data_IF_895611562281
#
_entry.id   IF_895611562281
#
_cell.length_a   1.000
_cell.length_b   1.000
_cell.length_c   1.000
_cell.angle_alpha   90.00
_cell.angle_beta   90.00
_cell.angle_gamma   90.00
#
_symmetry.space_group_name_H-M   'P 1'
#
loop_
_entity.id
_entity.type
_entity.pdbx_description
1 polymer ?
#
# COMPACT_ATOMS: atom_id res chain seq x y z
N UNK A 1 11.91 -6.20 48.04
CA UNK A 1 11.17 -7.03 47.00
C UNK A 1 11.01 -5.96 45.40
N UNK A 2 12.13 -5.22 45.09
CA UNK A 2 12.73 -4.47 44.61
C UNK A 2 13.09 -5.19 43.05
N UNK A 3 13.74 -6.04 43.49
CA UNK A 3 14.60 -7.23 42.16
C UNK A 3 13.52 -7.23 41.63
N UNK A 4 12.63 -7.81 41.73
CA UNK A 4 11.61 -8.65 40.89
C UNK A 4 11.19 -7.59 39.94
N UNK A 5 11.02 -6.62 40.22
CA UNK A 5 10.04 -5.41 39.35
C UNK A 5 11.27 -4.96 38.29
N UNK A 6 12.72 -4.91 38.60
CA UNK A 6 13.71 -4.62 37.49
C UNK A 6 13.68 -6.19 36.58
N UNK A 7 13.93 -7.15 37.09
CA UNK A 7 14.07 -8.29 36.27
C UNK A 7 12.70 -8.30 35.17
N UNK A 8 11.51 -7.62 35.72
CA UNK A 8 10.47 -7.99 35.15
C UNK A 8 10.56 -6.37 33.67
N UNK A 9 11.10 -5.62 34.22
CA UNK A 9 11.24 -4.77 33.39
C UNK A 9 12.51 -4.90 32.39
N UNK A 10 13.45 -5.76 32.59
CA UNK A 10 14.27 -5.77 31.53
C UNK A 10 13.98 -6.88 30.76
N UNK A 11 13.11 -8.24 31.12
CA UNK A 11 12.86 -9.54 29.97
C UNK A 11 11.83 -8.26 29.25
N UNK A 12 10.81 -7.07 29.43
CA UNK A 12 10.17 -6.29 28.79
C UNK A 12 10.80 -5.72 27.47
N UNK A 13 12.49 -5.19 28.10
CA UNK A 13 12.48 -4.40 27.11
C UNK A 13 13.56 -5.51 26.02
N UNK A 14 13.79 -6.73 26.89
CA UNK A 14 14.24 -7.71 25.73
C UNK A 14 13.49 -8.00 24.54
N UNK A 15 12.25 -8.66 25.72
CA UNK A 15 11.28 -8.98 24.42
C UNK A 15 10.62 -7.90 23.33
N UNK A 16 10.56 -6.59 23.88
CA UNK A 16 10.34 -5.05 22.65
C UNK A 16 11.76 -5.51 21.51
N UNK A 17 12.33 -5.47 22.12
CA UNK A 17 13.90 -5.93 21.01
C UNK A 17 13.78 -6.71 20.24
N UNK A 18 13.30 -7.90 20.45
CA UNK A 18 12.66 -9.51 20.08
C UNK A 18 11.96 -8.75 18.89
N UNK A 19 10.71 -7.71 19.04
CA UNK A 19 9.33 -7.63 18.23
C UNK A 19 9.79 -6.99 17.26
N UNK A 20 10.89 -5.89 17.58
CA UNK A 20 11.28 -4.78 16.69
C UNK A 20 12.32 -5.10 15.75
N UNK A 21 13.15 -6.62 16.21
CA UNK A 21 13.94 -7.02 15.20
C UNK A 21 13.12 -8.11 14.37
N UNK A 22 12.11 -9.16 14.96
CA UNK A 22 10.90 -9.28 13.97
C UNK A 22 10.10 -8.82 12.53
N UNK A 23 9.72 -7.34 13.28
CA UNK A 23 9.06 -6.61 12.83
C UNK A 23 9.83 -6.36 11.45
N UNK A 24 11.26 -5.82 11.54
CA UNK A 24 12.14 -5.69 10.37
C UNK A 24 12.50 -6.04 9.34
N UNK A 25 12.83 -7.75 10.07
CA UNK A 25 12.73 -9.41 9.24
C UNK A 25 11.93 -9.24 8.46
N UNK A 26 10.69 -9.63 9.08
CA UNK A 26 9.10 -9.32 8.15
C UNK A 26 9.24 -8.29 7.42
N UNK A 27 9.15 -7.04 7.20
CA UNK A 27 9.16 -6.16 6.43
C UNK A 27 10.24 -6.20 5.68
N UNK A 28 11.66 -6.79 5.08
CA UNK A 28 12.26 -7.00 4.84
C UNK A 28 12.09 -8.50 3.74
N UNK A 29 11.63 -9.45 4.15
CA UNK A 29 11.37 -10.63 3.42
C UNK A 29 10.00 -10.20 2.49
N UNK A 30 8.98 -9.30 3.08
CA UNK A 30 7.75 -8.66 2.42
C UNK A 30 8.21 -7.85 0.97
N UNK A 31 9.24 -7.33 1.06
CA UNK A 31 10.12 -6.06 0.44
C UNK A 31 10.91 -7.62 -0.73
N UNK A 32 11.67 -8.23 -0.34
CA UNK A 32 12.35 -9.26 -1.03
C UNK A 32 11.77 -9.95 -1.81
N UNK A 33 10.43 -10.42 -1.17
CA UNK A 33 9.20 -11.11 -2.05
C UNK A 33 8.49 -10.86 -2.80
N UNK A 34 8.19 -8.87 -3.11
CA UNK A 34 7.56 -8.73 -3.93
C UNK A 34 8.89 -8.00 -5.01
N UNK A 35 9.86 -8.18 -4.88
CA UNK A 35 10.77 -7.73 -5.67
C UNK A 35 10.84 -8.98 -6.55
N UNK A 36 10.88 -10.47 -5.75
CA UNK A 36 11.32 -11.40 -6.35
C UNK A 36 9.88 -11.89 -7.61
N UNK A 37 8.66 -11.88 -6.73
CA UNK A 37 7.52 -11.88 -7.11
C UNK A 37 7.53 -11.01 -8.88
N UNK A 38 7.91 -9.37 -8.86
CA UNK A 38 8.08 -8.15 -10.12
C UNK A 38 9.11 -9.35 -11.12
N UNK A 39 10.26 -9.87 -10.72
CA UNK A 39 11.40 -10.40 -11.68
C UNK A 39 10.95 -11.70 -12.06
N UNK A 40 10.16 -12.59 -11.83
CA UNK A 40 9.68 -13.44 -12.02
C UNK A 40 8.54 -13.71 -12.77
N UNK A 41 7.87 -12.45 -13.01
CA UNK A 41 6.73 -11.58 -13.77
C UNK A 41 7.14 -11.65 -15.13
N UNK A 42 8.52 -10.53 -14.84
CA UNK A 42 9.02 -10.26 -16.14
C UNK A 42 9.77 -11.05 -17.08
N UNK A 43 10.22 -11.95 -16.18
CA UNK A 43 10.78 -13.37 -16.88
C UNK A 43 9.86 -14.19 -17.95
N UNK A 44 8.69 -14.36 -16.91
CA UNK A 44 7.61 -15.40 -17.51
C UNK A 44 7.16 -14.19 -18.86
N UNK A 45 6.58 -13.34 -19.09
CA UNK A 45 6.80 -12.39 -19.86
C UNK A 45 7.20 -12.27 -21.21
N UNK A 46 8.70 -12.08 -20.70
CA UNK A 46 9.68 -12.44 -21.87
C UNK A 46 9.78 -13.69 -22.55
N UNK A 47 9.54 -14.52 -21.98
CA UNK A 47 9.37 -15.95 -22.43
C UNK A 47 8.32 -16.61 -22.98
N UNK A 48 6.96 -15.53 -22.75
CA UNK A 48 5.71 -15.57 -22.95
C UNK A 48 5.67 -14.96 -24.00
N UNK A 49 6.93 -13.63 -24.98
CA UNK A 49 6.66 -13.20 -26.04
C UNK A 49 7.99 -13.69 -26.81
N UNK A 50 8.20 -14.90 -26.72
CA UNK A 50 9.44 -14.97 -26.99
C UNK A 50 10.76 -14.03 -27.41
N UNK A 51 10.83 -13.30 -26.30
CA UNK A 51 11.92 -12.24 -26.62
C UNK A 51 13.46 -13.36 -25.61
N UNK A 52 14.28 -13.20 -26.82
CA UNK A 52 15.47 -14.00 -26.15
C UNK A 52 16.63 -12.78 -26.31
N UNK A 53 16.19 -11.57 -26.77
CA UNK A 53 17.19 -10.52 -26.85
C UNK A 53 16.91 -9.36 -25.54
N UNK A 54 17.73 -8.54 -25.03
CA UNK A 54 17.63 -7.15 -24.34
C UNK A 54 16.72 -6.83 -25.04
N UNK A 55 16.83 -6.43 -26.65
CA UNK A 55 16.49 -5.92 -27.60
C UNK A 55 15.31 -6.05 -27.53
N UNK A 56 14.57 -7.22 -27.60
CA UNK A 56 13.45 -7.77 -27.59
C UNK A 56 12.55 -7.28 -26.21
N UNK A 57 12.85 -7.54 -25.13
CA UNK A 57 12.21 -6.86 -23.73
C UNK A 57 12.32 -5.61 -23.74
N UNK A 58 13.69 -4.88 -24.39
CA UNK A 58 13.48 -3.32 -24.55
C UNK A 58 11.82 -2.87 -25.35
N UNK A 59 11.82 -4.09 -26.35
CA UNK A 59 10.76 -3.49 -27.43
C UNK A 59 9.09 -3.65 -26.20
N UNK A 60 8.97 -4.89 -25.69
CA UNK A 60 7.71 -5.32 -25.24
C UNK A 60 7.55 -3.72 -23.84
N UNK A 61 9.08 -3.80 -23.30
CA UNK A 61 8.44 -2.74 -22.51
C UNK A 61 8.07 -1.14 -22.75
N UNK A 62 8.56 -1.10 -23.88
CA UNK A 62 7.84 0.17 -24.80
C UNK A 62 6.36 0.29 -24.90
N UNK A 63 5.92 -0.70 -25.59
CA UNK A 63 4.73 -1.44 -25.96
C UNK A 63 3.54 -1.20 -24.34
N UNK A 64 4.24 -1.85 -23.55
CA UNK A 64 3.48 -1.54 -22.07
C UNK A 64 4.05 -0.58 -21.00
N UNK A 65 4.74 0.45 -21.54
CA UNK A 65 4.69 1.91 -21.00
C UNK A 65 3.79 2.67 -22.09
N UNK A 66 3.54 2.51 -22.56
CA UNK A 66 2.01 3.33 -23.91
C UNK A 66 0.72 3.82 -22.24
N UNK A 67 0.39 4.57 -22.75
CA UNK A 67 -1.20 4.28 -22.00
C UNK A 67 -1.87 3.45 -22.32
N UNK A 68 -2.22 3.38 -23.55
CA UNK A 68 -3.03 2.11 -24.31
C UNK A 68 -2.69 0.89 -23.20
N UNK A 69 -1.48 -0.37 -23.52
CA UNK A 69 -0.44 -0.48 -22.42
C UNK A 69 -0.96 -0.79 -21.00
N UNK A 70 -1.05 0.48 -20.65
CA UNK A 70 -1.53 0.68 -18.76
C UNK A 70 -2.67 -0.04 -18.68
N UNK A 71 -3.84 1.31 -19.94
CA UNK A 71 -5.28 0.55 -19.96
C UNK A 71 -5.75 -0.59 -19.86
N UNK A 72 -5.16 -1.40 -20.69
CA UNK A 72 -5.28 -3.24 -20.95
C UNK A 72 -4.93 -3.46 -19.69
N UNK A 73 -3.76 -3.44 -19.47
CA UNK A 73 -3.53 -4.19 -18.03
C UNK A 73 -4.12 -3.89 -16.81
N UNK A 74 -4.29 -2.47 -16.80
CA UNK A 74 -5.39 -2.18 -15.35
C UNK A 74 -6.76 -2.93 -15.49
N UNK A 75 -7.32 -2.88 -17.09
CA UNK A 75 -8.59 -3.31 -17.15
C UNK A 75 -8.71 -4.82 -16.87
N UNK A 76 -7.37 -5.79 -17.19
CA UNK A 76 -7.40 -7.12 -17.13
C UNK A 76 -7.18 -7.28 -15.97
N UNK A 77 -6.43 -6.68 -15.00
CA UNK A 77 -5.81 -7.34 -13.49
C UNK A 77 -7.28 -6.41 -12.84
N UNK A 78 -8.02 -5.27 -13.14
CA UNK A 78 -9.33 -4.88 -12.56
C UNK A 78 -10.38 -5.78 -12.61
N UNK A 79 -10.66 -6.19 -14.11
CA UNK A 79 -11.79 -6.93 -14.23
C UNK A 79 -11.93 -8.30 -13.48
N UNK A 80 -11.21 -9.43 -13.11
CA UNK A 80 -11.02 -10.13 -12.27
C UNK A 80 -10.93 -10.41 -10.68
N UNK A 81 -10.61 -8.84 -10.33
CA UNK A 81 -10.79 -8.32 -8.70
C UNK A 81 -12.39 -8.35 -8.62
N UNK A 82 -13.32 -9.17 -7.71
CA UNK A 82 -14.63 -8.87 -7.04
C UNK A 82 -14.14 -7.55 -5.85
N UNK A 83 -14.99 -7.23 -6.50
CA UNK A 83 -14.93 -5.48 -5.55
C UNK A 83 -15.68 -6.04 -4.19
N UNK A 84 -15.15 -5.18 -2.99
CA UNK A 84 -16.23 -5.10 -2.17
C UNK A 84 -17.59 -4.39 -2.40
N UNK A 85 -18.75 -5.92 -2.49
CA UNK A 85 -20.08 -4.90 -2.81
C UNK A 85 -20.60 -3.83 -1.89
N UNK A 86 -20.24 -2.54 -2.33
CA UNK A 86 -20.65 -1.59 -1.71
C UNK A 86 -22.07 -2.26 -1.43
N UNK A 87 -22.69 -2.55 -0.65
CA UNK A 87 -24.09 -2.56 0.31
C UNK A 87 -24.54 -1.20 1.05
N UNK A 88 -24.68 -0.67 0.19
CA UNK A 88 -25.69 0.77 1.07
C UNK A 88 -26.37 0.12 0.93
N UNK A 89 -27.20 -0.42 1.85
CA UNK A 89 -28.42 -0.70 2.57
C UNK A 89 -28.65 0.66 2.84
N UNK A 90 -29.92 1.68 2.22
CA UNK A 90 -30.30 2.87 2.78
C UNK A 90 -31.24 2.39 3.99
N UNK A 91 -30.01 2.51 4.93
CA UNK A 91 -30.90 2.33 6.79
C UNK A 91 -31.81 4.01 6.35
N UNK A 92 -32.86 4.19 6.35
CA UNK A 92 -34.06 5.19 6.69
C UNK A 92 -33.58 4.87 8.30
N UNK A 93 -32.95 5.86 8.66
CA UNK A 93 -33.09 6.10 10.07
C UNK A 93 -33.12 7.99 10.01
N UNK A 94 -34.42 7.98 10.00
CA UNK A 94 -34.92 9.26 10.87
C UNK A 94 -34.42 9.69 12.08
N UNK A 95 -33.80 10.49 12.13
CA UNK A 95 -33.73 11.50 13.17
C UNK A 95 -33.11 13.06 12.96
N UNK A 96 -33.71 13.78 13.82
CA UNK A 96 -33.86 15.43 13.63
C UNK A 96 -32.63 16.18 13.84
N UNK A 97 -32.01 16.77 12.99
CA UNK A 97 -31.25 17.54 13.45
C UNK A 97 -31.79 19.40 13.20
N UNK A 98 -32.03 19.88 13.91
CA UNK A 98 -32.35 21.42 14.39
C UNK A 98 -31.10 22.17 13.24
N UNK A 99 -31.56 23.00 12.22
CA UNK A 99 -30.20 23.98 12.20
C UNK A 99 -30.58 25.42 12.66
N UNK A 100 -29.51 25.61 13.38
CA UNK A 100 -29.18 27.41 13.20
C UNK A 100 -27.70 27.70 12.90
N UNK A 101 -27.31 28.77 12.58
CA UNK A 101 -25.72 28.84 11.65
C UNK A 101 -25.21 29.93 12.32
N UNK A 102 -23.25 30.24 12.60
CA UNK A 102 -22.83 31.17 12.50
C UNK A 102 -21.68 30.88 12.70
N UNK A 103 -20.76 30.57 12.14
CA UNK A 103 -19.59 30.92 11.71
C UNK A 103 -18.47 30.70 10.63
N UNK A 104 -18.43 31.77 10.09
CA UNK A 104 -18.10 32.21 8.19
C UNK A 104 -16.69 32.20 8.95
N UNK A 105 -15.97 31.12 7.79
CA UNK A 105 -14.22 31.34 7.70
C UNK A 105 -13.59 32.59 7.80
N UNK A 106 -12.58 32.67 7.97
CA UNK A 106 -11.49 33.15 7.47
C UNK A 106 -9.92 32.78 7.56
N UNK A 107 -9.11 31.96 6.65
CA UNK A 107 -8.32 31.30 6.73
C UNK A 107 -6.33 31.62 6.90
N UNK A 108 -5.70 31.15 7.69
CA UNK A 108 -4.56 31.62 8.21
C UNK A 108 -3.79 31.35 7.16
N UNK A 109 -2.99 32.53 6.40
CA UNK A 109 -2.32 32.36 5.52
C UNK A 109 -0.86 33.47 6.20
N UNK A 110 0.11 32.31 6.39
CA UNK A 110 1.25 32.41 7.04
C UNK A 110 1.83 33.78 6.03
N UNK A 111 2.56 34.80 6.84
CA UNK A 111 3.86 35.61 5.62
C UNK A 111 5.32 34.65 6.12
N UNK A 112 5.66 35.16 5.33
CA UNK A 112 7.23 34.90 5.46
C UNK A 112 8.26 35.90 5.97
N UNK A 113 9.34 35.20 6.98
CA UNK A 113 10.34 36.25 6.98
C UNK A 113 11.78 36.16 6.66
N UNK A 114 11.80 37.73 6.05
CA UNK A 114 13.28 37.87 5.90
C UNK A 114 13.84 38.09 6.88
#
# INVERSE_FOLDING_TARGET
MSKTVEEMKQQRRELDRKIRAVKRAEAKAAKDAKVSAQRRLGAWLAEYAGADTAEDVGDIQQVLDTEQGRQVLAGLIGADTPGPETTTEAVQGSDSTVADPGDTAVGGRRPVWD
#
